data_IF_041479504302
#
_entry.id   IF_041479504302
#
_cell.length_a   1.000
_cell.length_b   1.000
_cell.length_c   1.000
_cell.angle_alpha   90.00
_cell.angle_beta   90.00
_cell.angle_gamma   90.00
#
_symmetry.space_group_name_H-M   'P 1'
#
loop_
_entity.id
_entity.type
_entity.pdbx_description
1 polymer ?
#
# COMPACT_ATOMS: atom_id res chain seq x y z
N UNK A 1 -15.55 -11.85 -14.51
CA UNK A 1 -14.12 -11.91 -15.09
C UNK A 1 -13.12 -11.29 -14.88
N UNK A 2 -12.39 -10.28 -13.85
CA UNK A 2 -11.37 -9.78 -13.85
C UNK A 2 -10.44 -10.41 -14.12
N UNK A 3 -9.88 -10.32 -15.04
CA UNK A 3 -8.56 -10.81 -15.06
C UNK A 3 -7.54 -9.82 -13.99
N UNK A 4 -6.89 -10.65 -13.30
CA UNK A 4 -5.63 -10.30 -12.64
C UNK A 4 -4.42 -10.29 -13.55
N UNK A 5 -4.49 -9.28 -14.06
CA UNK A 5 -3.46 -9.23 -15.08
C UNK A 5 -2.42 -8.66 -14.32
N UNK A 6 -0.71 -9.70 -14.40
CA UNK A 6 0.48 -9.02 -13.82
C UNK A 6 0.29 -7.65 -15.19
N UNK A 7 0.26 -6.34 -14.04
CA UNK A 7 0.59 -5.77 -14.52
C UNK A 7 2.55 -5.34 -14.75
N UNK A 8 2.64 -5.44 -15.77
CA UNK A 8 4.51 -5.33 -15.88
C UNK A 8 4.49 -4.08 -16.01
N UNK A 9 4.80 -3.04 -14.89
CA UNK A 9 4.89 -1.76 -15.23
C UNK A 9 6.31 -1.07 -15.96
N UNK A 10 7.68 -2.18 -16.21
CA UNK A 10 8.48 -2.21 -16.60
C UNK A 10 8.27 -2.19 -18.59
N UNK A 11 7.00 -2.65 -18.82
CA UNK A 11 6.90 -2.77 -20.03
C UNK A 11 5.80 -1.51 -20.65
N UNK A 12 5.16 -1.19 -19.99
CA UNK A 12 4.60 0.17 -20.07
C UNK A 12 5.56 1.21 -20.14
N UNK A 13 6.74 1.79 -18.72
CA UNK A 13 7.37 2.22 -18.64
C UNK A 13 8.43 2.44 -20.01
N UNK A 14 9.40 1.25 -19.64
CA UNK A 14 10.23 0.57 -21.05
C UNK A 14 10.12 0.89 -22.21
N UNK A 15 8.57 0.89 -23.20
CA UNK A 15 8.20 1.40 -24.35
C UNK A 15 8.37 2.66 -24.60
N UNK A 16 8.71 3.60 -24.05
CA UNK A 16 8.17 5.19 -23.97
C UNK A 16 9.80 5.76 -23.80
N UNK A 17 11.16 4.84 -23.98
CA UNK A 17 11.97 5.41 -23.53
C UNK A 17 13.86 4.62 -24.18
N UNK A 18 13.60 5.21 -25.18
CA UNK A 18 15.15 4.13 -25.74
C UNK A 18 16.32 4.82 -24.74
N UNK A 19 16.54 4.35 -23.93
CA UNK A 19 17.97 5.09 -22.87
C UNK A 19 18.85 3.79 -23.12
N UNK A 20 19.37 4.05 -24.41
CA UNK A 20 20.71 3.19 -24.31
C UNK A 20 22.04 4.12 -23.17
N UNK A 21 21.71 3.19 -21.92
CA UNK A 21 23.02 3.87 -21.06
C UNK A 21 22.90 3.12 -19.77
N UNK A 22 23.90 2.34 -19.51
CA UNK A 22 24.33 1.40 -18.74
C UNK A 22 24.41 2.44 -17.12
N UNK A 23 23.94 1.89 -16.26
CA UNK A 23 24.60 2.21 -15.06
C UNK A 23 23.13 2.07 -13.50
N UNK A 24 22.00 2.55 -14.31
CA UNK A 24 21.06 2.99 -12.61
C UNK A 24 19.79 2.79 -13.26
N UNK A 25 19.10 1.49 -13.45
CA UNK A 25 17.86 1.08 -13.56
C UNK A 25 17.19 0.68 -12.27
N UNK A 26 16.16 1.15 -11.59
CA UNK A 26 15.81 0.26 -10.24
C UNK A 26 15.54 -0.85 -10.83
N UNK A 27 16.24 -2.17 -10.29
CA UNK A 27 15.69 -3.31 -10.18
C UNK A 27 14.34 -4.03 -9.74
N UNK A 28 13.32 -4.17 -10.36
CA UNK A 28 11.92 -4.49 -10.06
C UNK A 28 12.11 -5.77 -10.30
N UNK A 29 12.14 -6.55 -8.97
CA UNK A 29 12.22 -8.43 -8.78
C UNK A 29 10.61 -8.32 -8.61
N UNK A 30 10.28 -9.49 -9.68
CA UNK A 30 8.92 -10.62 -9.43
C UNK A 30 9.11 -11.84 -8.32
N UNK A 31 9.20 -11.67 -7.35
CA UNK A 31 9.10 -12.61 -6.71
C UNK A 31 7.68 -13.80 -6.60
N UNK A 32 7.73 -15.08 -7.18
CA UNK A 32 6.31 -16.04 -7.00
C UNK A 32 5.71 -16.19 -5.73
N UNK A 33 4.96 -15.20 -5.55
CA UNK A 33 3.96 -16.04 -4.04
C UNK A 33 3.82 -16.97 -3.96
N UNK A 34 4.24 -17.83 -3.06
CA UNK A 34 3.83 -19.24 -2.88
C UNK A 34 2.10 -19.25 -2.53
N UNK A 35 1.39 -20.29 -3.46
CA UNK A 35 0.12 -19.89 -3.21
C UNK A 35 -0.98 -18.72 -3.13
N UNK A 36 -0.90 -18.19 -4.31
CA UNK A 36 -1.25 -17.13 -4.71
C UNK A 36 -3.13 -17.33 -5.16
N UNK A 37 -4.09 -19.06 -5.10
CA UNK A 37 -4.96 -19.11 -4.82
C UNK A 37 -5.41 -19.69 -3.93
N UNK A 38 -6.70 -18.62 -3.63
CA UNK A 38 -7.40 -18.68 -2.16
C UNK A 38 -9.09 -19.03 -2.49
N UNK A 39 -9.43 -20.11 -1.78
CA UNK A 39 -11.09 -20.11 -1.66
C UNK A 39 -11.68 -17.95 -1.63
N UNK A 40 -12.58 -17.93 -2.62
CA UNK A 40 -13.70 -16.78 -2.66
C UNK A 40 -14.79 -16.97 -2.03
N UNK A 41 -15.60 -16.55 -0.86
CA UNK A 41 -16.61 -16.98 -0.36
C UNK A 41 -17.58 -16.80 -0.93
N UNK A 42 -17.32 -15.31 -1.97
CA UNK A 42 -18.43 -14.83 -2.29
C UNK A 42 -18.71 -15.32 -4.00
N UNK A 43 -17.63 -15.11 -4.60
CA UNK A 43 -17.77 -16.03 -5.64
C UNK A 43 -17.46 -17.69 -5.66
N UNK A 44 -17.56 -18.23 -4.91
CA UNK A 44 -17.54 -19.65 -4.16
C UNK A 44 -16.46 -20.48 -5.23
N UNK A 45 -15.68 -20.14 -5.32
CA UNK A 45 -13.81 -20.53 -6.95
C UNK A 45 -12.78 -19.83 -6.06
N UNK A 46 -12.08 -20.81 -6.31
CA UNK A 46 -10.23 -20.28 -5.98
C UNK A 46 -10.20 -19.21 -6.93
N UNK A 47 -9.37 -18.41 -6.26
CA UNK A 47 -9.01 -17.08 -7.21
C UNK A 47 -7.55 -16.57 -6.93
N UNK A 48 -6.97 -16.20 -7.71
CA UNK A 48 -5.59 -15.52 -7.35
C UNK A 48 -5.80 -14.35 -6.75
N UNK A 49 -5.78 -14.15 -5.36
CA UNK A 49 -5.90 -13.05 -4.78
C UNK A 49 -5.57 -12.74 -3.19
N UNK A 50 -5.04 -11.55 -2.98
CA UNK A 50 -4.55 -11.19 -1.40
C UNK A 50 -5.00 -11.63 -0.60
N UNK A 51 -6.28 -11.19 -0.01
CA UNK A 51 -7.21 -11.87 1.11
C UNK A 51 -8.64 -11.96 0.52
N UNK A 52 -9.35 -12.64 1.05
CA UNK A 52 -10.67 -12.65 0.57
C UNK A 52 -11.86 -11.47 1.24
N UNK A 53 -11.59 -10.98 -0.03
CA UNK A 53 -12.75 -9.36 0.03
C UNK A 53 -14.04 -9.52 -0.29
N UNK A 54 -14.86 -9.95 0.51
CA UNK A 54 -16.26 -10.54 0.43
C UNK A 54 -16.62 -9.48 -0.49
N UNK A 55 -16.68 -8.44 -0.53
CA UNK A 55 -17.35 -7.49 -1.07
C UNK A 55 -16.68 -5.84 -1.47
N UNK A 56 -16.84 -5.36 -2.71
CA UNK A 56 -16.04 -4.05 -2.90
C UNK A 56 -17.19 -3.00 -2.78
N UNK A 57 -18.57 -3.38 -2.57
CA UNK A 57 -19.49 -2.34 -2.75
C UNK A 57 -19.73 -1.83 -1.06
N UNK A 58 -19.31 -2.92 -0.55
CA UNK A 58 -19.74 -2.93 1.15
C UNK A 58 -18.45 -3.89 2.02
N UNK A 59 -17.10 -2.97 2.04
CA UNK A 59 -15.96 -3.37 2.07
C UNK A 59 -15.90 -3.33 4.10
N UNK A 60 -17.29 -3.27 4.70
CA UNK A 60 -17.38 -3.61 6.20
C UNK A 60 -17.84 -4.77 6.20
N UNK A 61 -18.59 -5.33 5.02
CA UNK A 61 -19.22 -6.73 5.22
C UNK A 61 -18.10 -7.72 5.07
N UNK A 62 -18.43 -8.86 6.06
CA UNK A 62 -17.29 -9.91 6.41
C UNK A 62 -15.72 -9.46 6.17
N UNK A 63 -15.71 -8.14 7.38
CA UNK A 63 -14.41 -7.76 7.52
C UNK A 63 -13.32 -8.98 7.77
N UNK A 64 -14.01 -9.94 9.05
CA UNK A 64 -13.45 -11.36 9.53
C UNK A 64 -12.89 -12.14 8.58
N UNK A 65 -13.31 -12.30 7.00
CA UNK A 65 -12.44 -12.98 6.10
C UNK A 65 -11.47 -12.63 5.64
N UNK A 66 -10.80 -11.02 5.85
CA UNK A 66 -9.59 -10.53 5.12
C UNK A 66 -8.80 -10.73 6.21
N UNK A 67 -8.95 -11.12 7.56
CA UNK A 67 -7.78 -11.47 8.54
C UNK A 67 -6.89 -12.40 8.03
N UNK A 68 -7.12 -13.83 7.78
CA UNK A 68 -5.69 -14.52 7.42
C UNK A 68 -5.12 -14.54 6.14
N UNK A 69 -5.86 -14.09 5.29
CA UNK A 69 -5.64 -13.52 3.84
C UNK A 69 -4.44 -12.64 3.74
N UNK A 70 -4.97 -11.37 5.06
CA UNK A 70 -3.54 -10.13 5.24
C UNK A 70 -2.91 -11.07 5.84
N UNK A 71 -2.88 -11.50 6.41
CA UNK A 71 -1.93 -12.22 7.66
C UNK A 71 -1.15 -13.08 6.82
N UNK A 72 -1.39 -13.88 5.97
CA UNK A 72 -0.14 -14.54 5.06
C UNK A 72 0.58 -13.57 4.17
N UNK A 73 -0.19 -12.93 3.37
CA UNK A 73 0.12 -12.24 2.49
C UNK A 73 1.13 -11.33 2.84
N UNK A 74 1.14 -10.39 3.74
CA UNK A 74 1.85 -8.93 4.39
C UNK A 74 3.34 -9.97 5.20
N UNK A 75 2.76 -11.42 5.64
CA UNK A 75 3.81 -11.87 6.30
C UNK A 75 5.23 -12.31 4.92
N UNK A 76 4.16 -12.60 4.13
CA UNK A 76 5.36 -12.96 2.29
C UNK A 76 5.78 -11.57 1.94
N UNK A 77 5.16 -10.36 2.26
CA UNK A 77 5.73 -9.44 1.47
C UNK A 77 6.45 -8.80 1.96
N UNK A 78 6.41 -8.85 3.61
CA UNK A 78 7.85 -8.26 4.44
C UNK A 78 9.30 -9.25 4.25
N UNK A 79 8.33 -10.64 4.05
CA UNK A 79 9.87 -10.92 3.58
C UNK A 79 11.07 -10.53 2.28
N UNK A 80 9.94 -11.05 1.41
CA UNK A 80 10.37 -10.16 0.55
C UNK A 80 11.04 -8.92 0.27
N UNK A 81 10.53 -7.65 0.93
CA UNK A 81 11.08 -6.77 1.58
C UNK A 81 12.43 -6.45 2.10
N UNK A 82 12.41 -7.24 3.12
CA UNK A 82 13.76 -7.87 3.73
C UNK A 82 14.94 -8.08 2.51
N UNK A 83 14.03 -9.26 1.74
CA UNK A 83 14.86 -10.06 1.09
C UNK A 83 15.48 -9.06 -0.02
N UNK A 84 14.46 -7.55 -0.49
CA UNK A 84 15.45 -7.31 -1.69
C UNK A 84 16.33 -6.09 -0.79
N UNK A 85 15.69 -5.25 0.14
CA UNK A 85 16.54 -4.24 1.01
C UNK A 85 18.31 -4.82 0.81
N UNK A 86 18.26 -6.32 1.47
CA UNK A 86 19.31 -6.90 1.84
C UNK A 86 20.12 -6.85 0.50
N UNK A 87 19.56 -6.99 -0.79
CA UNK A 87 20.52 -7.42 -2.31
C UNK A 87 20.93 -5.97 -2.63
N UNK A 88 20.07 -5.18 -1.81
CA UNK A 88 20.19 -3.15 -2.39
C UNK A 88 21.37 -3.24 -1.48
N UNK A 89 22.19 -4.27 -0.62
CA UNK A 89 23.30 -3.81 0.18
C UNK A 89 23.00 -2.60 1.66
N UNK A 90 21.47 -2.85 1.89
CA UNK A 90 20.68 -2.11 3.41
C UNK A 90 20.26 -0.90 2.35
N UNK A 91 20.73 -0.53 1.04
CA UNK A 91 19.72 0.81 0.91
C UNK A 91 17.95 1.13 0.61
N UNK A 92 17.25 0.89 1.62
CA UNK A 92 16.03 0.91 1.54
C UNK A 92 15.48 1.98 0.69
N UNK A 93 15.60 3.32 0.67
CA UNK A 93 15.74 4.44 -0.15
C UNK A 93 15.65 3.94 -1.55
N UNK A 94 16.20 2.77 -2.10
CA UNK A 94 16.00 1.85 -3.55
C UNK A 94 14.96 1.30 -3.83
N UNK A 95 14.08 1.01 -2.61
CA UNK A 95 13.11 0.23 -2.59
C UNK A 95 11.61 1.02 -2.68
N UNK A 96 10.71 0.32 -3.59
CA UNK A 96 9.30 0.86 -3.51
C UNK A 96 8.47 0.13 -3.31
N UNK A 97 7.81 -0.01 -2.45
CA UNK A 97 6.32 -0.74 -2.45
C UNK A 97 4.88 -0.31 -2.96
N UNK A 98 4.36 -1.21 -3.72
CA UNK A 98 2.68 -0.88 -4.10
C UNK A 98 1.95 -1.15 -4.41
N UNK A 99 0.74 -1.21 -5.12
CA UNK A 99 -0.04 -1.95 -6.13
C UNK A 99 -1.06 -0.90 -6.35
N UNK A 100 -2.29 -1.93 -6.99
CA UNK A 100 -3.26 -1.67 -7.96
C UNK A 100 -4.61 -2.23 -7.13
N UNK A 101 -6.08 -1.64 -6.74
CA UNK A 101 -6.84 -2.49 -6.47
C UNK A 101 -6.61 -3.13 -5.08
N UNK A 102 -6.59 -4.20 -5.06
CA UNK A 102 -6.77 -4.92 -3.81
C UNK A 102 -5.47 -5.23 -3.64
N UNK A 103 -4.13 -5.07 -4.69
CA UNK A 103 -2.48 -5.21 -4.30
C UNK A 103 -2.30 -3.85 -3.34
N UNK A 104 -3.44 -2.54 -3.74
CA UNK A 104 -3.27 -1.28 -2.85
C UNK A 104 -3.30 -1.53 -1.59
N UNK A 105 -4.39 -2.13 -1.15
CA UNK A 105 -5.02 -2.32 -0.03
C UNK A 105 -4.40 -3.30 0.68
N UNK A 106 -3.99 -4.34 0.13
CA UNK A 106 -2.28 -5.37 0.79
C UNK A 106 -1.67 -4.63 0.78
N UNK A 107 -0.17 -3.48 0.42
CA UNK A 107 0.42 -2.96 0.17
C UNK A 107 0.84 -1.58 1.52
N UNK A 108 -0.44 -1.18 1.23
CA UNK A 108 -0.82 -0.08 2.93
C UNK A 108 -0.40 -1.05 3.72
N UNK A 109 -1.14 -2.33 3.85
CA UNK A 109 -1.52 -3.18 5.35
C UNK A 109 0.31 -3.17 5.57
N UNK A 110 0.99 -3.74 4.62
CA UNK A 110 1.99 -4.23 4.55
C UNK A 110 2.99 -3.01 4.99
N UNK A 111 2.93 -1.82 4.51
CA UNK A 111 4.14 -1.01 4.71
C UNK A 111 3.39 -0.47 6.56
N UNK A 112 2.78 -0.60 7.08
CA UNK A 112 2.03 -0.20 8.40
C UNK A 112 2.42 -1.44 9.18
N UNK A 113 3.02 -2.66 9.07
CA UNK A 113 3.65 -4.17 9.60
C UNK A 113 4.89 -4.06 9.02
N UNK A 114 5.47 -3.06 8.52
CA UNK A 114 6.80 -2.87 8.45
C UNK A 114 7.64 -2.14 9.47
N UNK A 115 6.86 -1.49 9.98
CA UNK A 115 7.56 -0.54 11.42
C UNK A 115 8.23 -1.67 12.13
N UNK A 116 7.90 -3.22 11.81
CA UNK A 116 8.90 -3.67 13.10
C UNK A 116 9.96 -4.11 12.90
N UNK A 117 10.01 -4.19 11.20
CA UNK A 117 11.23 -5.00 10.75
C UNK A 117 12.07 -4.34 9.73
N UNK A 118 11.33 -2.80 9.47
CA UNK A 118 12.14 -2.13 8.89
C UNK A 118 12.79 -0.99 9.30
N UNK A 119 13.88 -0.60 9.20
CA UNK A 119 13.54 0.80 10.77
C UNK A 119 14.73 1.80 9.69
N UNK A 120 14.03 2.05 8.41
CA UNK A 120 14.62 2.65 7.45
C UNK A 120 13.69 3.20 6.40
N UNK A 121 13.36 4.63 6.13
CA UNK A 121 12.33 4.88 4.98
C UNK A 121 12.87 3.93 3.82
N UNK A 122 11.58 3.78 3.10
CA UNK A 122 11.81 3.57 1.34
C UNK A 122 12.25 4.09 0.83
N UNK A 123 11.83 3.93 -0.86
CA UNK A 123 12.22 5.03 -1.56
C UNK A 123 10.35 5.55 -1.87
N UNK A 124 9.80 4.99 -1.46
CA UNK A 124 8.30 5.10 -1.58
C UNK A 124 7.14 4.38 -1.84
N UNK A 125 6.25 4.77 -1.90
CA UNK A 125 5.11 4.38 -1.74
C UNK A 125 3.96 4.41 -2.76
N UNK A 126 3.70 3.47 -3.93
CA UNK A 126 2.71 3.97 -4.82
C UNK A 126 1.64 3.12 -4.58
N UNK A 127 0.48 3.64 -4.53
CA UNK A 127 -1.34 2.83 -4.65
C UNK A 127 -2.19 3.42 -5.58
N UNK A 128 -3.04 2.71 -6.41
CA UNK A 128 -3.50 3.19 -8.06
C UNK A 128 -5.13 1.96 -7.24
N UNK A 129 -6.04 2.91 -7.64
CA UNK A 129 -7.57 2.11 -7.74
C UNK A 129 -8.19 1.50 -6.66
N UNK A 130 -7.52 1.34 -5.37
CA UNK A 130 -7.54 0.90 -3.93
C UNK A 130 -8.84 1.54 -3.03
N UNK A 131 -8.46 0.68 -1.89
CA UNK A 131 -9.11 0.99 -0.94
C UNK A 131 -8.65 1.04 0.54
N UNK A 132 -8.31 0.95 1.62
CA UNK A 132 -7.70 0.71 3.20
C UNK A 132 -9.17 -0.19 3.95
N UNK A 133 -8.52 -1.59 3.74
CA UNK A 133 -9.08 -2.16 4.93
C UNK A 133 -9.21 -2.12 6.24
N UNK A 134 -9.72 -2.22 6.97
CA UNK A 134 -10.43 -1.73 8.02
C UNK A 134 -10.24 -0.37 8.82
N UNK A 135 -10.86 0.70 7.42
CA UNK A 135 -10.39 1.98 7.47
C UNK A 135 -11.20 2.99 8.54
N UNK A 136 -12.38 2.14 8.84
CA UNK A 136 -13.46 2.33 9.75
C UNK A 136 -13.14 2.93 11.08
N UNK A 137 -12.42 1.40 11.49
CA UNK A 137 -11.87 1.36 12.23
C UNK A 137 -11.01 1.62 13.34
N UNK A 138 -9.95 2.16 11.51
CA UNK A 138 -8.57 3.37 12.08
C UNK A 138 -9.44 4.77 12.43
N UNK A 139 -10.42 5.06 11.67
CA UNK A 139 -11.25 6.63 11.93
C UNK A 139 -11.46 7.27 13.21
N UNK A 140 -12.19 5.59 13.85
CA UNK A 140 -13.50 5.45 15.13
C UNK A 140 -11.98 5.54 16.26
N UNK A 141 -10.40 5.32 16.06
CA UNK A 141 -9.83 5.03 17.29
C UNK A 141 -9.32 6.68 17.18
N UNK A 142 -9.01 7.33 16.38
CA UNK A 142 -8.40 8.89 15.38
C UNK A 142 -9.53 9.25 16.68
N UNK A 143 -10.91 9.66 16.57
CA UNK A 143 -12.24 10.20 16.67
C UNK A 143 -12.11 10.08 18.38
N UNK A 144 -11.84 8.37 18.99
CA UNK A 144 -11.63 8.78 20.47
C UNK A 144 -10.55 9.73 20.70
N UNK A 145 -9.67 9.77 20.18
CA UNK A 145 -8.33 10.14 21.08
C UNK A 145 -8.54 11.61 20.95
N UNK A 146 -8.92 12.30 19.69
CA UNK A 146 -9.22 13.46 19.49
C UNK A 146 -9.54 14.84 20.68
N UNK A 147 -10.87 13.97 21.62
CA UNK A 147 -10.87 14.68 22.73
C UNK A 147 -10.01 15.52 23.49
N UNK A 148 -8.67 15.21 23.06
CA UNK A 148 -7.42 15.95 23.76
C UNK A 148 -6.85 16.55 23.24
N UNK A 149 -6.29 17.84 23.23
CA UNK A 149 -5.48 18.95 23.01
C UNK A 149 -5.62 19.09 20.88
N UNK A 150 -4.70 19.98 20.39
CA UNK A 150 -4.31 20.22 19.33
C UNK A 150 -3.05 20.51 18.58
N UNK A 151 -2.89 19.42 17.74
CA UNK A 151 -1.99 20.44 16.45
C UNK A 151 -0.86 19.48 16.28
N UNK A 152 -0.40 18.69 17.31
CA UNK A 152 0.76 17.42 17.44
C UNK A 152 0.10 16.01 17.06
N UNK A 153 0.79 15.20 15.70
CA UNK A 153 0.28 13.81 15.97
C UNK A 153 0.98 13.36 17.13
N UNK A 154 0.65 12.81 18.45
CA UNK A 154 1.23 12.65 19.16
C UNK A 154 1.80 11.12 19.23
N UNK A 155 2.65 11.07 19.65
CA UNK A 155 3.89 9.75 19.64
C UNK A 155 2.63 8.75 19.99
N UNK A 156 1.81 8.83 21.23
CA UNK A 156 0.93 7.59 21.92
C UNK A 156 -0.13 7.65 20.68
N UNK A 157 -0.65 8.54 19.85
CA UNK A 157 -2.12 8.04 19.11
C UNK A 157 -1.27 7.04 17.80
N UNK A 158 0.19 7.24 17.37
CA UNK A 158 0.45 6.68 16.68
C UNK A 158 0.86 5.27 16.56
N UNK A 159 1.24 5.16 17.99
CA UNK A 159 1.42 3.62 18.73
C UNK A 159 0.13 2.88 18.60
N UNK A 160 -1.03 3.36 19.21
CA UNK A 160 -1.92 3.00 19.37
C UNK A 160 -2.81 2.62 18.07
N UNK A 161 -2.44 3.43 16.78
CA UNK A 161 -2.67 2.36 15.67
C UNK A 161 -2.07 1.44 15.09
N UNK A 162 -0.40 1.53 14.89
CA UNK A 162 0.17 0.52 14.78
C UNK A 162 -0.18 -0.68 15.92
N UNK A 163 -0.70 -0.77 16.65
CA UNK A 163 -1.06 -1.57 17.93
C UNK A 163 -2.12 -2.03 17.10
N UNK A 164 -3.04 -1.69 16.87
CA UNK A 164 -4.20 -2.04 16.14
C UNK A 164 -4.15 -2.99 14.81
N UNK A 165 -3.24 -2.42 13.90
CA UNK A 165 -2.60 -3.53 13.07
C UNK A 165 -2.06 -4.50 13.12
N UNK A 166 -1.29 -4.41 14.06
CA UNK A 166 -0.54 -5.80 14.64
C UNK A 166 -1.71 -6.99 15.56
N UNK A 167 -2.20 -6.31 16.29
CA UNK A 167 -3.42 -7.48 17.21
C UNK A 167 -4.51 -7.61 16.40
N UNK A 168 -5.01 -6.49 15.12
CA UNK A 168 -5.93 -7.40 14.21
C UNK A 168 -5.22 -8.96 13.27
N UNK A 169 -4.06 -8.92 12.46
CA UNK A 169 -3.38 -9.60 11.88
C UNK A 169 -2.64 -10.72 12.95
N UNK A 170 -2.58 -10.51 13.97
CA UNK A 170 -2.16 -11.40 15.54
C UNK A 170 -0.63 -11.41 15.31
N UNK A 171 0.13 -10.37 14.92
CA UNK A 171 1.29 -10.23 14.29
C UNK A 171 2.31 -9.82 15.59
N UNK A 172 3.28 -10.61 15.84
CA UNK A 172 4.40 -10.49 17.37
C UNK A 172 4.33 -9.16 17.79
N UNK A 173 4.04 -8.73 18.85
CA UNK A 173 4.19 -7.34 19.17
C UNK A 173 5.45 -7.00 19.61
N UNK A 174 6.02 -5.54 19.24
CA UNK A 174 6.69 -4.89 19.35
C UNK A 174 7.27 -5.10 20.92
N UNK A 175 8.88 -4.95 20.97
CA UNK A 175 9.41 -4.65 21.84
C UNK A 175 9.25 -3.16 22.38
N UNK A 176 9.30 -2.42 23.44
CA UNK A 176 9.56 -0.91 23.62
C UNK A 176 10.67 -0.39 22.99
N UNK A 177 11.75 -0.65 22.85
CA UNK A 177 13.25 -0.33 21.99
C UNK A 177 12.83 -0.10 20.12
N UNK A 178 11.93 -0.97 20.04
CA UNK A 178 11.72 -0.79 18.56
C UNK A 178 10.50 0.43 18.08
N UNK A 179 9.85 0.72 18.91
CA UNK A 179 9.06 2.01 18.63
C UNK A 179 9.91 3.50 18.23
N UNK A 180 11.01 3.27 19.08
CA UNK A 180 11.78 4.45 18.65
C UNK A 180 12.39 5.07 17.27
N UNK A 181 12.41 3.29 16.68
CA UNK A 181 12.90 3.22 14.79
C UNK A 181 11.68 3.38 14.11
N UNK A 182 10.45 3.50 14.47
CA UNK A 182 9.38 3.06 12.92
C UNK A 182 9.32 4.34 12.87
N UNK A 183 9.37 6.03 13.52
CA UNK A 183 9.83 7.12 12.93
C UNK A 183 10.09 7.18 11.36
N UNK A 184 11.25 6.44 11.14
CA UNK A 184 11.42 6.45 9.60
C UNK A 184 11.22 5.63 8.39
N UNK A 185 10.71 4.72 9.21
CA UNK A 185 9.52 3.97 8.10
C UNK A 185 8.09 4.86 7.62
N UNK A 186 7.86 5.53 8.39
CA UNK A 186 6.60 6.58 8.51
C UNK A 186 7.19 7.56 7.51
N UNK A 187 8.31 8.24 7.68
CA UNK A 187 8.81 9.27 6.87
C UNK A 187 8.76 8.78 5.47
N UNK A 188 8.33 7.32 4.91
CA UNK A 188 8.97 7.07 3.45
C UNK A 188 7.43 8.17 2.56
N UNK A 189 7.87 8.62 1.81
CA UNK A 189 6.81 9.26 0.77
C UNK A 189 5.81 8.06 0.04
N UNK A 190 4.41 8.61 -0.10
CA UNK A 190 3.32 7.88 0.06
C UNK A 190 2.54 9.07 -1.09
N UNK A 191 2.37 7.77 -2.88
CA UNK A 191 1.88 8.82 -3.36
C UNK A 191 0.50 7.62 -3.67
N UNK A 192 -0.77 8.30 -3.88
CA UNK A 192 -1.91 7.36 -4.08
C UNK A 192 -2.39 8.23 -5.45
N UNK A 193 -3.15 7.74 -5.91
CA UNK A 193 -3.84 7.83 -7.00
C UNK A 193 -5.41 7.24 -7.53
N UNK A 194 -6.62 7.63 -7.80
CA UNK A 194 -8.01 7.02 -8.33
C UNK A 194 -8.61 7.46 -9.80
N UNK A 195 -9.21 6.43 -9.70
CA UNK A 195 -10.04 6.81 -10.76
C UNK A 195 -11.51 7.67 -10.51
N UNK A 196 -12.11 9.07 -11.26
CA UNK A 196 -13.36 9.27 -10.02
C UNK A 196 -14.31 8.77 -10.44
N UNK A 197 -14.12 7.78 -12.34
CA UNK A 197 -15.40 7.33 -12.36
C UNK A 197 -15.37 5.85 -12.42
N UNK A 198 -14.70 5.54 -11.45
CA UNK A 198 -14.20 4.11 -11.30
C UNK A 198 -15.90 3.18 -10.69
N UNK A 199 -15.97 1.84 -11.63
CA UNK A 199 -16.99 1.73 -11.32
C UNK A 199 -16.95 0.25 -10.38
N UNK A 200 -15.81 0.12 -10.01
CA UNK A 200 -15.59 -1.30 -9.27
C UNK A 200 -14.92 -0.82 -7.97
N UNK A 201 -14.43 0.28 -7.78
CA UNK A 201 -13.94 0.56 -6.41
C UNK A 201 -14.02 1.80 -6.24
N UNK A 202 -14.96 2.72 -5.30
CA UNK A 202 -15.66 3.61 -5.79
C UNK A 202 -14.49 4.49 -4.93
N UNK A 203 -14.17 6.04 -5.86
CA UNK A 203 -13.13 7.35 -5.55
C UNK A 203 -13.58 7.22 -3.90
N UNK A 204 -14.68 7.22 -3.56
CA UNK A 204 -14.70 7.22 -2.04
C UNK A 204 -13.87 6.65 -1.28
N UNK A 205 -13.92 5.27 -1.43
CA UNK A 205 -13.01 4.25 -0.72
C UNK A 205 -11.31 4.89 -0.92
N UNK A 206 -10.82 4.92 -2.04
CA UNK A 206 -9.80 6.05 -1.99
C UNK A 206 -9.80 7.17 -1.61
N UNK A 207 -10.71 7.85 -1.35
CA UNK A 207 -10.45 9.41 -0.52
C UNK A 207 -10.63 8.70 0.80
N UNK A 208 -11.13 8.04 1.57
CA UNK A 208 -11.17 7.66 2.71
C UNK A 208 -9.51 6.58 3.06
N UNK A 209 -9.54 6.19 1.92
CA UNK A 209 -7.52 5.49 2.46
C UNK A 209 -6.96 6.63 2.16
N UNK A 210 -6.69 7.57 1.88
CA UNK A 210 -5.98 9.04 1.67
C UNK A 210 -6.24 9.51 3.19
N UNK A 211 -6.99 9.63 3.31
CA UNK A 211 -7.02 10.05 4.80
C UNK A 211 -6.39 9.49 5.64
N UNK A 212 -6.89 8.49 6.02
CA UNK A 212 -5.97 7.38 6.69
C UNK A 212 -4.62 7.05 6.80
N UNK A 213 -4.30 7.05 5.39
CA UNK A 213 -2.42 7.37 5.21
C UNK A 213 -2.30 8.26 5.62
N UNK A 214 -2.48 9.57 5.76
CA UNK A 214 -2.17 10.81 5.72
C UNK A 214 -1.95 11.27 7.68
N UNK A 215 -3.16 10.66 7.99
CA UNK A 215 -3.23 10.57 9.50
C UNK A 215 -1.83 9.73 10.36
N UNK A 216 -1.44 8.62 9.41
CA UNK A 216 0.06 7.63 10.21
C UNK A 216 1.31 8.49 9.56
N UNK A 217 1.16 9.21 7.72
CA UNK A 217 2.10 9.15 7.42
C UNK A 217 3.31 10.62 7.11
N UNK A 218 4.15 10.71 7.20
CA UNK A 218 4.65 11.86 7.19
C UNK A 218 4.39 12.78 5.37
N UNK A 219 4.17 12.05 4.72
CA UNK A 219 4.39 12.68 3.29
C UNK A 219 3.62 11.59 2.39
N UNK A 220 2.21 12.52 1.97
CA UNK A 220 0.93 11.51 1.21
C UNK A 220 0.71 12.83 0.46
N UNK A 221 0.91 12.18 -1.33
CA UNK A 221 0.25 13.13 -2.11
C UNK A 221 -0.56 12.14 -2.64
N UNK A 222 -1.67 12.84 -3.07
CA UNK A 222 -3.20 12.38 -3.82
C UNK A 222 -3.08 12.65 -5.41
N UNK A 223 -4.00 12.17 -6.10
CA UNK A 223 -4.23 12.65 -7.20
C UNK A 223 -5.34 11.87 -7.89
N UNK A 224 -6.37 12.63 -8.56
CA UNK A 224 -7.92 12.04 -9.16
C UNK A 224 -7.57 12.00 -10.98
N UNK A 225 -8.24 11.17 -11.18
CA UNK A 225 -8.54 11.37 -13.11
C UNK A 225 -9.46 10.85 -13.28
N UNK A 226 -10.35 11.54 -14.24
CA UNK A 226 -10.97 10.97 -15.07
C UNK A 226 -11.08 10.12 -16.37
N UNK A 227 -11.86 9.27 -16.74
CA UNK A 227 -11.61 8.23 -18.11
C UNK A 227 -9.90 7.58 -18.19
N UNK A 228 -9.82 7.10 -17.15
CA UNK A 228 -8.46 6.21 -17.17
C UNK A 228 -8.90 4.91 -18.24
N UNK A 229 -8.17 4.32 -18.49
CA UNK A 229 -8.30 3.02 -19.29
C UNK A 229 -8.42 2.18 -18.39
N UNK A 230 -9.08 0.28 -18.85
CA UNK A 230 -9.95 -0.12 -17.85
C UNK A 230 -10.86 0.19 -17.22
N UNK A 231 -12.20 0.94 -17.75
CA UNK A 231 -13.20 1.76 -16.94
C UNK A 231 -12.89 2.59 -16.14
N UNK A 232 -11.80 3.49 -16.03
CA UNK A 232 -11.08 4.51 -14.84
C UNK A 232 -10.64 3.29 -13.59
N UNK A 233 -10.75 2.27 -13.64
CA UNK A 233 -10.03 1.31 -12.80
C UNK A 233 -8.19 1.01 -12.74
N UNK A 234 -7.67 1.94 -13.70
CA UNK A 234 -6.45 1.76 -14.01
C UNK A 234 -5.68 3.24 -14.05
N UNK A 235 -4.03 3.18 -13.93
CA UNK A 235 -3.72 4.05 -13.63
C UNK A 235 -3.91 5.56 -15.47
N UNK A 236 -4.09 6.30 -14.85
CA UNK A 236 -4.35 7.33 -16.60
C UNK A 236 -3.38 7.77 -17.01
N UNK A 237 -3.48 7.40 -18.22
CA UNK A 237 -2.34 7.76 -19.41
C UNK A 237 -2.81 9.24 -19.80
N UNK A 238 -1.81 10.05 -20.37
CA UNK A 238 -0.92 9.72 -19.87
C UNK A 238 -0.24 11.32 -18.29
N UNK A 239 -1.32 11.03 -18.23
CA UNK A 239 -1.20 12.55 -16.77
C UNK A 239 -0.74 11.65 -15.30
N UNK A 240 -1.43 10.33 -15.08
CA UNK A 240 -1.44 9.12 -14.46
C UNK A 240 0.23 9.25 -13.94
N UNK A 241 0.64 8.37 -14.81
CA UNK A 241 2.47 8.45 -15.41
C UNK A 241 3.13 9.21 -15.30
N UNK A 242 2.60 10.14 -15.31
CA UNK A 242 3.38 11.32 -15.25
C UNK A 242 3.76 11.74 -13.74
N UNK A 243 2.75 11.96 -13.50
CA UNK A 243 2.77 12.04 -11.62
C UNK A 243 3.26 11.24 -11.11
N UNK A 244 3.78 9.92 -11.42
CA UNK A 244 4.24 8.91 -10.91
C UNK A 244 5.94 9.07 -10.75
N UNK A 245 6.21 9.75 -12.44
CA UNK A 245 7.86 9.84 -12.55
C UNK A 245 7.72 11.09 -12.09
N UNK A 246 7.23 12.07 -11.33
CA UNK A 246 7.70 13.39 -11.25
C UNK A 246 7.43 12.95 -9.79
N UNK A 247 6.99 12.22 -8.65
CA UNK A 247 7.23 11.54 -7.78
C UNK A 247 8.00 10.93 -7.35
N UNK A 248 8.45 10.12 -8.21
CA UNK A 248 10.04 8.93 -7.95
C UNK A 248 11.36 10.28 -8.02
N UNK A 249 10.92 11.26 -8.89
CA UNK A 249 11.95 12.46 -8.77
C UNK A 249 12.16 13.05 -7.88
N UNK A 250 11.47 13.30 -7.12
CA UNK A 250 10.97 13.65 -6.34
C UNK A 250 11.53 13.12 -4.60
N UNK A 251 11.30 11.88 -4.63
CA UNK A 251 11.57 11.11 -4.02
C UNK A 251 13.56 10.80 -4.18
N UNK A 252 13.79 10.48 -4.82
CA UNK A 252 15.47 10.77 -5.23
C UNK A 252 16.43 11.74 -5.07
N UNK A 253 15.62 13.26 -4.87
CA UNK A 253 16.30 14.21 -4.71
C UNK A 253 16.48 14.56 -3.14
N UNK A 254 15.89 13.70 -2.34
CA UNK A 254 15.78 13.96 -0.64
C UNK A 254 16.52 12.97 -0.17
#
# INVERSE_FOLDING_TARGET
MIGYGDVNFSQELGGKKNLTGAGDSPIILQSKVQNIFRWSTTFQEEECSWFNAYSLTDIHARQDLQIDGLRESISHVLDLLENEIRLLGGQSNRVYLGGISQGMAMALWALFCATHQVHSQLGGFVGFCGWFPFAQQVEELETANSSSTSGEKTEIQQCQLLDFFHDTIAYPKTSPADVVNNASILSTPVFLSHGTDDPWVSVELGRQAFRVVRQIMDHVEWSEFMGAEGDSHWIKEPEGFDCVLQFFEKCTQS
#
